data_IF_550476665561
#
_entry.id   IF_550476665561
#
_cell.length_a   1.000
_cell.length_b   1.000
_cell.length_c   1.000
_cell.angle_alpha   90.00
_cell.angle_beta   90.00
_cell.angle_gamma   90.00
#
_symmetry.space_group_name_H-M   'P 1'
#
loop_
_entity.id
_entity.type
_entity.pdbx_description
1 polymer ?
#
# COMPACT_ATOMS: atom_id res chain seq x y z
N UNK A 1 -11.41 27.14 0.01
CA UNK A 1 -9.88 26.60 0.19
C UNK A 1 -9.83 25.94 1.87
N UNK A 2 -9.33 25.86 2.16
CA UNK A 2 -8.74 25.33 4.08
C UNK A 2 -8.59 26.63 4.72
N UNK A 3 -9.34 26.51 5.43
CA UNK A 3 -9.37 27.69 6.44
C UNK A 3 -7.96 27.66 6.96
N UNK A 4 -7.58 29.37 6.72
CA UNK A 4 -6.50 29.96 6.83
C UNK A 4 -5.65 29.03 8.12
N UNK A 5 -6.18 28.49 9.53
CA UNK A 5 -5.55 28.59 9.96
C UNK A 5 -4.92 27.17 10.15
N UNK A 6 -5.92 26.62 9.57
CA UNK A 6 -5.89 24.90 9.80
C UNK A 6 -4.27 24.12 8.47
N UNK A 7 -4.83 24.64 7.47
CA UNK A 7 -3.48 24.94 6.27
C UNK A 7 -1.89 25.21 6.38
N UNK A 8 -1.65 25.86 7.30
CA UNK A 8 -0.78 26.61 7.76
C UNK A 8 0.53 25.48 7.54
N UNK A 9 0.63 24.59 8.20
CA UNK A 9 1.85 23.74 8.27
C UNK A 9 1.93 22.93 7.05
N UNK A 10 1.00 22.24 5.92
CA UNK A 10 0.80 21.88 5.21
C UNK A 10 1.24 22.43 4.25
N UNK A 11 0.64 23.86 4.05
CA UNK A 11 1.18 24.44 2.84
C UNK A 11 2.74 24.83 2.45
N UNK A 12 3.00 25.18 3.91
CA UNK A 12 4.23 25.26 4.55
C UNK A 12 5.19 24.39 4.14
N UNK A 13 4.67 23.21 4.08
CA UNK A 13 5.66 22.17 3.47
C UNK A 13 5.38 22.11 2.31
N UNK A 14 4.91 21.99 1.60
CA UNK A 14 4.29 22.38 0.23
C UNK A 14 5.31 23.21 -0.73
N UNK A 15 5.44 24.90 -0.11
CA UNK A 15 5.94 25.58 -0.29
C UNK A 15 7.26 25.27 -0.17
N UNK A 16 7.88 24.89 0.66
CA UNK A 16 9.47 24.91 1.25
C UNK A 16 9.65 24.01 -0.09
N UNK A 17 8.90 22.90 -0.63
CA UNK A 17 9.31 21.30 -1.10
C UNK A 17 9.70 22.07 -2.63
N UNK A 18 8.49 22.90 -2.75
CA UNK A 18 8.59 24.13 -4.30
C UNK A 18 9.66 25.01 -4.58
N UNK A 19 10.10 25.23 -3.06
CA UNK A 19 10.87 26.42 -3.16
C UNK A 19 12.94 25.27 -3.39
N UNK A 20 13.22 24.25 -2.64
CA UNK A 20 13.98 23.32 -2.63
C UNK A 20 13.98 22.87 -3.86
N UNK A 21 12.98 22.65 -5.23
CA UNK A 21 13.29 22.03 -6.40
C UNK A 21 13.09 23.39 -7.21
N UNK A 22 13.24 24.78 -6.87
CA UNK A 22 13.39 25.79 -7.59
C UNK A 22 12.16 26.00 -8.35
N UNK A 23 10.81 25.70 -7.86
CA UNK A 23 9.95 26.27 -8.51
C UNK A 23 9.83 24.91 -9.64
N UNK A 24 10.63 23.58 -9.70
CA UNK A 24 10.33 22.88 -11.08
C UNK A 24 9.75 21.52 -10.17
N UNK A 25 9.22 20.96 -10.54
CA UNK A 25 8.39 19.78 -9.86
C UNK A 25 9.08 19.01 -10.23
N UNK A 26 10.57 18.43 -9.73
CA UNK A 26 10.88 17.07 -10.11
C UNK A 26 10.40 15.77 -9.54
N UNK A 27 9.78 15.26 -10.24
CA UNK A 27 9.05 14.19 -9.65
C UNK A 27 10.11 12.88 -10.10
N UNK A 28 10.62 12.34 -8.59
CA UNK A 28 11.42 11.57 -8.55
C UNK A 28 10.98 10.61 -9.58
N UNK A 29 11.84 10.41 -10.67
CA UNK A 29 11.77 8.73 -11.37
C UNK A 29 10.94 8.07 -11.13
N UNK A 30 12.02 7.25 -10.16
CA UNK A 30 12.26 6.66 -8.73
C UNK A 30 12.20 6.65 -7.66
N UNK A 31 10.93 6.83 -6.55
CA UNK A 31 11.06 7.12 -5.20
C UNK A 31 11.41 6.40 -4.29
N UNK A 32 11.35 4.63 -4.75
CA UNK A 32 12.23 4.07 -3.92
C UNK A 32 13.51 3.30 -4.40
N UNK A 33 14.52 4.00 -5.19
CA UNK A 33 16.14 3.33 -5.69
C UNK A 33 16.59 3.70 -4.18
N UNK A 34 16.01 4.51 -3.24
CA UNK A 34 17.15 4.67 -2.32
C UNK A 34 16.07 4.43 -1.08
N UNK A 35 15.93 3.06 -0.64
CA UNK A 35 14.76 2.32 0.57
C UNK A 35 14.44 2.81 1.81
N UNK A 36 16.01 4.19 2.28
CA UNK A 36 16.06 4.47 3.64
C UNK A 36 15.19 5.10 4.01
N UNK A 37 14.25 6.14 3.28
CA UNK A 37 13.61 7.10 3.62
C UNK A 37 11.75 6.14 3.89
N UNK A 38 11.99 5.41 3.06
CA UNK A 38 10.80 4.38 3.08
C UNK A 38 10.53 3.61 4.12
N UNK A 39 11.99 3.05 4.52
CA UNK A 39 11.78 2.58 5.84
C UNK A 39 12.13 2.86 6.89
N UNK A 40 12.21 4.36 7.15
CA UNK A 40 12.32 5.06 8.20
C UNK A 40 10.47 5.44 8.28
N UNK A 41 9.81 5.37 7.43
CA UNK A 41 8.46 5.74 7.57
C UNK A 41 7.41 5.02 7.73
N UNK A 42 7.99 3.95 7.10
CA UNK A 42 7.64 2.56 7.59
C UNK A 42 7.59 2.03 9.30
N UNK A 43 8.53 2.40 9.76
CA UNK A 43 9.18 2.33 10.97
C UNK A 43 8.25 2.70 12.11
N UNK A 44 7.56 4.22 11.57
CA UNK A 44 6.61 5.42 12.65
C UNK A 44 6.02 4.17 13.40
N UNK A 45 5.52 4.21 14.50
CA UNK A 45 5.04 3.51 15.62
C UNK A 45 3.91 3.64 15.55
N UNK A 46 2.97 4.52 14.96
CA UNK A 46 1.46 4.33 14.40
C UNK A 46 1.08 3.31 13.50
N UNK A 47 2.00 3.86 12.25
CA UNK A 47 2.14 2.81 10.76
C UNK A 47 2.34 1.20 11.48
N UNK A 48 3.51 1.00 12.28
CA UNK A 48 4.00 -0.43 12.41
C UNK A 48 2.74 -1.29 13.53
N UNK A 49 1.98 -0.43 14.28
CA UNK A 49 0.77 -1.08 15.20
C UNK A 49 0.13 -1.24 14.12
N UNK A 50 -0.58 -0.29 12.73
CA UNK A 50 -1.68 -0.25 12.26
C UNK A 50 -1.52 -1.94 11.06
N UNK A 51 -0.18 -1.98 11.12
CA UNK A 51 -0.04 -3.18 10.30
C UNK A 51 0.47 -4.25 11.36
N UNK A 52 1.19 -3.82 12.17
CA UNK A 52 0.18 -5.42 12.84
C UNK A 52 -0.98 -5.70 13.37
N UNK A 53 -1.43 -4.56 13.63
CA UNK A 53 -3.44 -4.87 13.93
C UNK A 53 -3.99 -5.77 12.36
N UNK A 54 -3.10 -5.04 10.98
CA UNK A 54 -3.51 -5.56 9.70
C UNK A 54 -3.43 -7.04 9.84
N UNK A 55 -2.24 -7.47 10.12
CA UNK A 55 -1.39 -8.61 9.93
C UNK A 55 -2.33 -9.99 10.86
N UNK A 56 -3.37 -9.17 12.27
CA UNK A 56 -3.68 -10.14 13.21
C UNK A 56 -5.04 -10.13 12.26
N UNK A 57 -5.80 -9.00 12.01
CA UNK A 57 -7.16 -9.43 11.20
C UNK A 57 -7.46 -9.96 9.70
N UNK A 58 -6.45 -9.90 9.07
CA UNK A 58 -6.27 -10.69 8.13
C UNK A 58 -6.13 -11.96 8.61
N UNK A 59 -4.95 -12.79 9.32
CA UNK A 59 -4.59 -14.09 9.37
C UNK A 59 -5.77 -14.82 10.21
N UNK A 60 -6.94 -13.77 11.21
CA UNK A 60 -8.00 -14.33 11.68
C UNK A 60 -8.95 -14.56 10.73
N UNK A 61 -9.12 -13.84 9.67
CA UNK A 61 -10.33 -14.42 8.78
C UNK A 61 -10.15 -15.03 7.72
N UNK A 62 -8.91 -15.76 7.33
CA UNK A 62 -8.18 -16.43 6.23
C UNK A 62 -9.26 -17.66 7.34
N UNK A 63 -9.13 -19.20 6.14
CA UNK A 63 -9.39 -19.94 6.77
C UNK A 63 -7.78 -21.12 7.23
N UNK A 64 -8.03 -22.26 7.34
CA UNK A 64 -6.73 -23.25 7.72
C UNK A 64 -5.89 -23.67 6.64
N UNK A 65 -5.45 -23.70 6.06
CA UNK A 65 -4.68 -24.38 5.14
C UNK A 65 -4.04 -25.83 5.15
N UNK A 66 -4.26 -26.83 4.62
CA UNK A 66 -4.15 -28.32 4.40
C UNK A 66 -2.79 -28.52 4.09
N UNK A 67 -2.21 -28.08 2.41
CA UNK A 67 -1.42 -27.95 2.02
C UNK A 67 -0.33 -26.89 2.28
N UNK A 68 0.97 -26.89 1.56
CA UNK A 68 2.10 -25.88 1.81
C UNK A 68 1.60 -24.70 0.91
N UNK A 69 0.91 -23.37 1.96
CA UNK A 69 0.28 -22.17 0.76
C UNK A 69 1.43 -21.20 0.37
N UNK A 70 0.54 -20.93 -0.70
CA UNK A 70 1.12 -20.04 -1.99
C UNK A 70 0.64 -18.73 -1.51
N UNK A 71 1.39 -17.59 -1.53
CA UNK A 71 1.46 -16.29 -0.93
C UNK A 71 2.02 -15.25 -2.07
N UNK A 72 1.57 -14.49 -2.47
CA UNK A 72 1.93 -13.25 -3.05
C UNK A 72 1.45 -11.92 -2.63
N UNK A 73 2.64 -11.21 -2.54
CA UNK A 73 2.54 -10.25 -1.99
C UNK A 73 2.64 -8.91 -2.89
N UNK A 74 1.45 -8.09 -3.22
CA UNK A 74 1.25 -7.30 -4.26
C UNK A 74 2.07 -5.56 -3.78
N UNK A 75 3.59 -5.12 -4.41
CA UNK A 75 4.20 -3.92 -3.71
C UNK A 75 4.32 -4.09 -2.48
N UNK A 76 5.63 -5.08 -2.52
CA UNK A 76 5.58 -5.95 -1.09
C UNK A 76 7.01 -4.99 -0.14
N UNK A 77 7.32 -3.96 -0.59
CA UNK A 77 7.91 -2.85 -0.38
C UNK A 77 9.63 -3.79 0.14
N UNK A 78 9.83 -3.28 1.52
CA UNK A 78 10.67 -3.56 2.30
C UNK A 78 10.56 -5.58 2.67
N UNK A 79 9.36 -5.72 2.29
CA UNK A 79 9.23 -7.66 2.90
C UNK A 79 8.68 -7.52 4.41
N UNK A 80 8.79 -7.09 5.11
CA UNK A 80 8.74 -6.97 6.83
C UNK A 80 7.13 -7.25 7.15
N UNK A 81 6.22 -6.50 6.48
CA UNK A 81 5.24 -6.80 6.67
C UNK A 81 4.84 -8.42 6.20
N UNK A 82 5.18 -9.23 4.94
CA UNK A 82 5.69 -10.53 4.39
C UNK A 82 5.43 -11.68 5.61
N UNK A 83 6.98 -11.10 6.31
CA UNK A 83 7.56 -12.14 6.81
C UNK A 83 6.53 -11.99 8.25
N UNK A 84 5.90 -10.78 8.82
CA UNK A 84 5.28 -10.93 9.62
C UNK A 84 3.71 -12.06 9.40
N UNK A 85 2.98 -11.78 8.48
CA UNK A 85 1.97 -12.31 8.45
C UNK A 85 1.92 -13.97 7.90
N UNK A 86 3.33 -14.13 7.30
CA UNK A 86 3.56 -15.40 7.19
C UNK A 86 4.07 -15.84 8.38
N UNK A 87 4.66 -15.57 9.64
CA UNK A 87 4.89 -15.94 10.96
C UNK A 87 3.70 -16.01 11.42
N UNK A 88 3.05 -14.94 11.50
CA UNK A 88 1.41 -14.96 12.01
C UNK A 88 0.35 -16.06 11.69
N UNK A 89 0.30 -16.67 10.36
CA UNK A 89 -0.43 -17.95 10.00
C UNK A 89 0.06 -18.92 10.11
N UNK A 90 1.41 -19.08 10.81
CA UNK A 90 2.02 -20.24 11.21
C UNK A 90 1.98 -20.08 12.91
N UNK A 91 2.32 -19.35 13.83
CA UNK A 91 1.37 -19.14 15.11
C UNK A 91 0.50 -19.45 15.04
N UNK A 92 -0.39 -18.96 14.49
CA UNK A 92 -1.93 -19.25 14.45
C UNK A 92 -2.50 -20.88 14.25
N UNK A 93 -1.91 -21.93 14.01
CA UNK A 93 -1.98 -22.96 12.96
C UNK A 93 -2.85 -22.53 11.42
N UNK A 94 -3.08 -21.66 10.89
CA UNK A 94 -3.69 -20.93 10.00
C UNK A 94 -2.89 -22.04 8.58
N UNK A 95 -1.57 -22.02 8.90
CA UNK A 95 -0.73 -22.57 7.73
C UNK A 95 0.21 -23.16 8.53
N UNK A 96 0.63 -24.72 8.51
CA UNK A 96 1.92 -25.30 9.07
C UNK A 96 3.00 -25.37 7.80
N UNK A 97 3.01 -24.99 6.90
CA UNK A 97 3.61 -25.07 5.91
C UNK A 97 3.91 -24.06 4.29
N UNK A 98 4.93 -23.25 4.05
CA UNK A 98 4.57 -22.15 2.58
C UNK A 98 5.53 -22.74 1.82
N UNK A 99 4.60 -22.83 0.67
CA UNK A 99 4.92 -23.54 -0.32
C UNK A 99 5.69 -22.73 -1.35
N UNK A 100 5.19 -21.21 -1.39
CA UNK A 100 6.07 -20.30 -2.08
C UNK A 100 5.74 -18.97 -1.59
N UNK A 101 6.48 -17.88 -1.90
CA UNK A 101 6.22 -16.87 -1.57
C UNK A 101 6.60 -15.83 -2.44
N UNK A 102 5.84 -15.36 -3.68
CA UNK A 102 6.29 -14.58 -4.50
C UNK A 102 6.08 -12.68 -4.05
N UNK A 103 7.33 -12.16 -3.71
CA UNK A 103 7.11 -10.84 -3.80
C UNK A 103 7.22 -9.56 -5.01
N UNK A 104 6.29 -8.96 -5.38
CA UNK A 104 6.12 -7.68 -6.41
C UNK A 104 6.39 -6.61 -6.18
N UNK A 105 7.25 -5.83 -6.48
CA UNK A 105 7.27 -4.63 -6.50
C UNK A 105 8.28 -4.05 -7.72
N UNK A 106 7.66 -2.61 -8.34
CA UNK A 106 8.29 -2.23 -9.82
C UNK A 106 9.67 -1.60 -9.05
N UNK A 107 9.84 -1.54 -7.87
CA UNK A 107 11.16 -0.97 -7.47
C UNK A 107 12.42 -2.23 -7.21
N UNK A 108 13.47 -2.26 -7.89
CA UNK A 108 14.37 -3.16 -7.78
C UNK A 108 14.98 -3.10 -6.33
N UNK A 109 15.56 -2.04 -5.71
CA UNK A 109 15.99 -2.26 -4.71
C UNK A 109 15.04 -2.36 -3.49
N UNK A 110 14.16 -2.68 -3.56
CA UNK A 110 12.74 -2.74 -2.40
C UNK A 110 12.63 -4.56 -2.66
N UNK A 111 12.13 -5.44 -4.18
CA UNK A 111 12.70 -6.57 -4.11
C UNK A 111 13.61 -6.97 -3.66
N UNK A 112 14.81 -6.60 -3.45
CA UNK A 112 16.04 -7.21 -3.06
C UNK A 112 16.04 -7.16 -1.41
N UNK A 113 15.50 -6.19 -1.50
CA UNK A 113 15.80 -5.75 0.29
C UNK A 113 14.16 -6.78 0.89
N UNK A 114 13.55 -7.07 -0.01
CA UNK A 114 12.20 -8.01 0.43
C UNK A 114 12.63 -8.73 0.49
N UNK A 115 13.41 -9.37 -0.63
CA UNK A 115 14.02 -10.88 -0.87
C UNK A 115 14.69 -11.39 0.31
N UNK A 116 15.93 -10.36 0.93
CA UNK A 116 16.55 -10.64 1.89
C UNK A 116 15.69 -10.62 3.19
N UNK A 117 15.04 -9.35 3.14
CA UNK A 117 14.15 -9.78 4.68
C UNK A 117 13.50 -10.95 4.84
N UNK A 118 12.57 -11.66 3.79
CA UNK A 118 12.26 -12.29 3.94
C UNK A 118 12.64 -13.74 4.28
N UNK A 119 14.02 -13.69 3.61
CA UNK A 119 14.82 -14.65 3.46
C UNK A 119 15.79 -15.25 4.91
N UNK A 120 15.68 -14.08 6.06
CA UNK A 120 15.96 -14.12 7.22
C UNK A 120 15.33 -15.36 8.43
N UNK A 121 14.11 -15.16 7.65
CA UNK A 121 13.23 -16.50 8.37
C UNK A 121 12.48 -17.57 7.56
N UNK A 122 12.81 -17.31 5.90
CA UNK A 122 11.98 -18.54 5.14
C UNK A 122 13.43 -19.18 3.86
N UNK A 123 13.27 -20.47 3.97
CA UNK A 123 13.95 -20.57 2.99
C UNK A 123 13.75 -20.23 1.82
N UNK A 124 15.44 -19.49 1.01
CA UNK A 124 15.36 -19.00 -0.22
C UNK A 124 14.76 -19.88 -1.26
N UNK A 125 14.33 -20.78 -0.95
CA UNK A 125 14.16 -21.89 -1.91
C UNK A 125 12.57 -21.97 -2.28
N UNK A 126 11.57 -21.01 -1.20
CA UNK A 126 10.73 -20.71 -1.19
C UNK A 126 10.47 -19.20 -1.73
N UNK A 127 11.14 -18.55 -1.78
CA UNK A 127 10.98 -17.32 -2.38
C UNK A 127 11.06 -16.71 -3.97
N UNK A 128 10.34 -16.13 -4.31
CA UNK A 128 10.66 -15.68 -5.33
C UNK A 128 10.33 -13.73 -5.38
N UNK A 129 11.48 -12.83 -5.74
CA UNK A 129 11.66 -11.56 -6.17
C UNK A 129 10.89 -11.57 -7.68
N UNK A 130 10.24 -10.55 -7.75
CA UNK A 130 10.00 -9.79 -9.04
C UNK A 130 9.35 -8.62 -9.17
N UNK A 131 10.70 -7.74 -10.21
CA UNK A 131 10.78 -6.56 -10.33
C UNK A 131 9.64 -6.14 -11.48
N UNK A 132 8.80 -6.18 -11.06
CA UNK A 132 7.36 -5.96 -12.02
C UNK A 132 6.40 -4.90 -11.29
N UNK A 133 5.28 -3.98 -12.30
CA UNK A 133 4.61 -3.65 -12.01
C UNK A 133 3.46 -4.99 -11.77
N UNK A 134 2.27 -4.32 -11.09
CA UNK A 134 1.37 -5.45 -11.07
C UNK A 134 0.35 -5.64 -11.99
N UNK A 135 0.25 -4.79 -12.82
CA UNK A 135 -0.35 -4.42 -14.33
C UNK A 135 0.84 -4.95 -14.69
N UNK A 136 1.95 -4.80 -15.27
CA UNK A 136 2.62 -6.10 -16.13
C UNK A 136 2.93 -7.80 -15.56
N UNK A 137 2.72 -7.93 -14.62
CA UNK A 137 2.74 -9.23 -13.63
C UNK A 137 1.13 -10.04 -14.52
N UNK A 138 0.20 -8.88 -13.89
CA UNK A 138 -1.18 -9.63 -13.88
C UNK A 138 -1.65 -10.29 -15.58
N UNK A 139 -0.75 -9.65 -16.41
CA UNK A 139 -0.94 -10.02 -17.47
C UNK A 139 -0.45 -11.53 -18.25
N UNK A 140 0.68 -11.94 -17.38
CA UNK A 140 1.51 -13.10 -17.56
C UNK A 140 1.36 -14.02 -16.25
N UNK A 141 0.31 -13.62 -15.67
CA UNK A 141 0.24 -14.74 -14.74
C UNK A 141 -0.21 -15.92 -15.28
N UNK A 142 0.63 -17.18 -14.69
CA UNK A 142 -0.10 -18.45 -15.24
C UNK A 142 0.00 -19.60 -13.75
N UNK A 143 0.18 -19.30 -12.62
CA UNK A 143 0.51 -20.06 -11.68
C UNK A 143 -0.57 -19.30 -10.31
N UNK A 144 -1.42 -20.64 -9.83
CA UNK A 144 -2.12 -20.30 -8.89
C UNK A 144 -1.66 -19.46 -7.51
N UNK A 145 -1.83 -18.84 -6.55
CA UNK A 145 -1.93 -18.97 -5.29
C UNK A 145 -2.97 -18.66 -4.45
N UNK A 146 -2.85 -19.29 -3.48
CA UNK A 146 -3.96 -19.57 -2.17
C UNK A 146 -4.07 -17.95 -1.64
N UNK A 147 -3.18 -17.41 -1.35
CA UNK A 147 -3.38 -15.79 -0.68
C UNK A 147 -2.51 -14.71 -1.71
N UNK A 148 -3.68 -13.47 -2.00
CA UNK A 148 -2.54 -12.32 -2.85
C UNK A 148 -3.05 -11.14 -1.42
N UNK A 149 -1.91 -10.72 -1.26
CA UNK A 149 -1.90 -9.88 0.00
C UNK A 149 -1.70 -8.49 -0.79
N UNK A 150 -1.92 -7.24 -0.57
CA UNK A 150 -1.76 -5.70 -0.99
C UNK A 150 -1.67 -4.54 0.29
N UNK A 151 -0.94 -4.17 0.74
CA UNK A 151 -0.74 -2.75 1.56
C UNK A 151 -0.28 -2.20 1.47
N UNK A 152 -0.84 -0.65 0.97
CA UNK A 152 -0.53 0.67 0.62
C UNK A 152 -0.35 0.38 -1.03
N UNK A 153 -0.44 -0.51 -1.75
CA UNK A 153 0.35 -0.11 -3.18
C UNK A 153 -0.86 -0.44 -4.51
N UNK A 154 -2.03 -0.84 -4.00
CA UNK A 154 -3.24 -0.84 -5.11
C UNK A 154 -3.71 0.70 -5.48
N UNK A 155 -3.24 1.49 -4.45
CA UNK A 155 -3.47 3.26 -4.53
C UNK A 155 -2.57 3.40 -5.80
N UNK A 156 -1.80 3.17 -6.11
CA UNK A 156 -0.67 3.99 -7.34
C UNK A 156 -1.57 3.34 -8.68
N UNK A 157 -3.05 3.32 -8.82
CA UNK A 157 -3.43 3.17 -10.36
C UNK A 157 -4.41 3.45 -10.00
N UNK A 158 -5.27 4.45 -11.00
CA UNK A 158 -6.62 4.83 -11.36
C UNK A 158 -7.45 3.33 -10.77
N UNK A 159 -9.29 3.72 -10.75
CA UNK A 159 -9.93 2.78 -10.50
C UNK A 159 -10.23 1.81 -11.94
N UNK A 160 -9.99 2.13 -12.60
CA UNK A 160 -10.16 1.35 -14.29
C UNK A 160 -9.34 0.21 -13.83
N UNK A 161 -7.70 0.71 -14.01
CA UNK A 161 -6.72 -0.05 -13.73
C UNK A 161 -6.58 -1.03 -12.45
N UNK A 162 -7.27 -0.39 -11.50
CA UNK A 162 -7.66 -1.29 -10.43
C UNK A 162 -8.53 -2.96 -11.22
N UNK A 163 -9.45 -2.44 -11.26
CA UNK A 163 -10.85 -3.24 -11.69
C UNK A 163 -9.91 -4.23 -12.87
N UNK A 164 -9.16 -3.79 -13.93
CA UNK A 164 -9.06 -4.51 -14.93
C UNK A 164 -8.09 -5.73 -14.41
N UNK A 165 -7.02 -5.06 -13.06
CA UNK A 165 -5.74 -6.25 -12.60
C UNK A 165 -6.64 -7.22 -11.71
N UNK A 166 -7.80 -6.82 -10.95
CA UNK A 166 -8.64 -7.66 -10.03
C UNK A 166 -9.02 -8.60 -10.86
N UNK A 167 -9.73 -8.41 -11.99
CA UNK A 167 -10.02 -9.59 -13.23
C UNK A 167 -9.13 -10.20 -13.71
N UNK A 168 -7.69 -9.69 -13.45
CA UNK A 168 -6.69 -11.04 -14.40
C UNK A 168 -5.84 -11.69 -13.21
N UNK A 169 -6.62 -11.30 -11.94
CA UNK A 169 -6.30 -11.83 -10.85
C UNK A 169 -6.60 -12.85 -9.80
N UNK A 170 -7.91 -13.21 -10.55
CA UNK A 170 -9.24 -13.59 -9.81
C UNK A 170 -9.62 -15.12 -10.01
N UNK A 171 -8.79 -15.50 -11.85
CA UNK A 171 -8.74 -16.85 -11.64
C UNK A 171 -7.56 -17.27 -10.89
N UNK A 172 -6.16 -16.70 -10.25
CA UNK A 172 -5.55 -17.56 -10.00
C UNK A 172 -4.74 -17.23 -8.65
N UNK A 173 -6.16 -16.56 -7.72
CA UNK A 173 -5.78 -16.49 -6.00
C UNK A 173 -7.28 -16.98 -5.33
N UNK A 174 -7.29 -17.48 -4.48
CA UNK A 174 -8.27 -17.45 -3.36
C UNK A 174 -8.57 -16.61 -2.78
N UNK A 175 -7.93 -15.95 -2.00
CA UNK A 175 -7.97 -14.92 -1.06
C UNK A 175 -6.76 -13.67 -1.61
N UNK A 176 -7.73 -12.31 -1.43
CA UNK A 176 -7.16 -11.46 -1.68
C UNK A 176 -7.54 -10.26 -0.12
N UNK A 177 -6.37 -10.14 0.07
CA UNK A 177 -6.54 -9.32 1.45
C UNK A 177 -5.77 -8.05 1.28
N UNK A 178 -6.47 -6.94 1.75
CA UNK A 178 -6.19 -5.19 1.24
C UNK A 178 -6.11 -4.82 2.39
N UNK A 179 -4.95 -4.17 2.49
CA UNK A 179 -4.90 -2.67 3.64
C UNK A 179 -4.45 -1.46 3.02
N UNK A 180 -5.25 -0.68 3.17
CA UNK A 180 -5.39 0.63 2.06
C UNK A 180 -5.97 1.90 3.45
N UNK A 181 -6.21 3.24 3.19
CA UNK A 181 -6.41 4.21 3.17
C UNK A 181 -7.96 4.15 3.00
N UNK A 182 -8.85 5.10 3.84
CA UNK A 182 -9.82 5.42 3.64
C UNK A 182 -9.97 6.74 3.05
N UNK A 183 -10.17 7.00 1.39
CA UNK A 183 -9.71 8.23 0.91
C UNK A 183 -10.21 8.20 -0.38
N UNK A 184 -10.68 9.79 -0.86
CA UNK A 184 -11.29 10.03 -2.33
C UNK A 184 -10.45 10.80 -2.71
N UNK A 185 -9.15 10.37 -3.57
CA UNK A 185 -8.02 10.89 -4.44
C UNK A 185 -8.47 10.72 -5.76
N UNK A 186 -8.94 9.96 -5.93
CA UNK A 186 -9.04 8.83 -7.45
C UNK A 186 -10.19 9.64 -8.34
N UNK A 187 -11.77 9.81 -7.67
CA UNK A 187 -12.55 10.54 -8.61
C UNK A 187 -12.41 11.74 -8.72
N UNK A 188 -12.00 13.12 -7.51
CA UNK A 188 -12.31 13.88 -7.77
C UNK A 188 -11.40 14.88 -8.83
N UNK A 189 -11.97 15.76 -9.54
CA UNK A 189 -11.09 16.97 -10.08
C UNK A 189 -9.84 17.74 -9.80
N UNK A 190 -9.04 17.95 -10.88
CA UNK A 190 -8.12 18.38 -10.69
C UNK A 190 -8.68 20.33 -10.02
N UNK A 191 -7.79 20.63 -8.73
CA UNK A 191 -8.04 22.01 -8.71
C UNK A 191 -9.51 22.16 -7.81
N UNK A 192 -9.65 20.74 -7.77
CA UNK A 192 -11.44 20.92 -6.96
C UNK A 192 -11.51 21.01 -5.19
N UNK A 193 -12.26 21.64 -4.77
CA UNK A 193 -11.83 21.70 -2.92
C UNK A 193 -12.12 20.24 -2.23
N UNK A 194 -12.17 19.36 -3.33
CA UNK A 194 -12.64 18.07 -2.75
C UNK A 194 -11.19 17.13 -2.96
N UNK A 195 -10.40 17.66 -3.83
CA UNK A 195 -9.60 16.70 -3.63
C UNK A 195 -8.33 17.30 -3.04
N UNK A 196 -8.55 18.89 -2.98
CA UNK A 196 -7.58 19.79 -1.75
C UNK A 196 -7.73 19.31 -0.81
N UNK A 197 -8.80 18.94 0.05
CA UNK A 197 -9.17 18.92 1.41
C UNK A 197 -8.82 17.50 1.81
N UNK A 198 -9.20 16.54 0.77
CA UNK A 198 -9.07 14.74 0.98
C UNK A 198 -7.25 14.48 1.19
N UNK A 199 -6.01 15.31 -0.22
CA UNK A 199 -5.00 15.20 -0.24
C UNK A 199 -4.35 15.64 1.39
N UNK A 200 -4.99 17.07 1.69
CA UNK A 200 -4.27 17.57 3.02
C UNK A 200 -5.00 16.81 4.56
N UNK A 201 -6.22 16.13 4.33
CA UNK A 201 -6.58 15.59 5.25
C UNK A 201 -5.75 14.22 5.60
N UNK A 202 -5.29 13.49 4.60
CA UNK A 202 -4.57 12.67 5.19
C UNK A 202 -2.56 12.92 4.98
N UNK A 203 -2.56 13.55 4.03
CA UNK A 203 -0.99 13.75 3.77
C UNK A 203 -0.46 15.10 5.08
N UNK A 204 -1.04 15.42 5.20
CA UNK A 204 -0.74 16.38 6.84
C UNK A 204 -0.60 15.73 8.00
N UNK A 205 -1.48 14.59 8.37
CA UNK A 205 -1.37 13.75 9.09
C UNK A 205 -0.28 12.75 9.19
N UNK A 206 0.24 12.30 8.23
CA UNK A 206 0.99 11.64 7.92
C UNK A 206 1.98 11.88 8.04
N UNK A 207 2.69 13.42 7.54
CA UNK A 207 4.06 13.91 7.77
C UNK A 207 4.10 14.44 9.22
N UNK A 208 2.66 14.41 10.33
CA UNK A 208 2.95 14.58 11.66
C UNK A 208 3.26 13.72 11.96
N UNK A 209 3.24 11.64 12.02
CA UNK A 209 3.50 11.37 12.14
C UNK A 209 5.13 10.80 11.88
N UNK A 210 5.81 11.27 10.59
CA UNK A 210 7.09 10.88 10.44
C UNK A 210 7.55 11.88 10.89
N UNK A 211 7.40 13.30 11.46
CA UNK A 211 8.16 14.07 12.44
C UNK A 211 7.89 13.39 13.94
N UNK A 212 6.77 13.41 14.24
CA UNK A 212 6.94 12.48 15.42
C UNK A 212 8.05 11.56 16.09
N UNK A 213 8.30 10.50 15.08
CA UNK A 213 9.28 9.47 15.08
C UNK A 213 10.42 9.85 15.00
N UNK A 214 11.03 9.52 16.34
CA UNK A 214 12.45 9.78 16.36
C UNK A 214 13.66 9.44 15.58
N UNK A 215 14.21 9.99 14.91
CA UNK A 215 15.16 9.99 13.94
C UNK A 215 16.19 10.61 13.95
N UNK A 216 17.14 10.27 12.96
CA UNK A 216 17.85 11.76 12.01
C UNK A 216 17.26 12.92 11.68
N UNK A 217 16.57 13.72 11.73
CA UNK A 217 16.14 15.18 10.74
C UNK A 217 16.34 14.88 9.33
N UNK A 218 17.38 14.67 8.97
CA UNK A 218 17.41 14.66 7.44
C UNK A 218 16.97 13.15 6.74
N UNK A 219 16.69 12.28 7.92
CA UNK A 219 15.88 10.91 7.18
C UNK A 219 14.35 11.58 7.36
N UNK A 220 14.14 12.08 8.14
CA UNK A 220 12.65 12.58 8.37
C UNK A 220 12.15 13.45 6.87
N UNK A 221 13.21 14.69 6.91
CA UNK A 221 12.75 15.27 5.80
C UNK A 221 12.92 14.53 4.57
N UNK A 222 13.99 13.49 4.12
CA UNK A 222 13.75 12.40 3.10
C UNK A 222 12.78 11.96 2.62
N UNK A 223 12.37 11.26 3.89
CA UNK A 223 11.14 10.69 3.70
C UNK A 223 9.76 11.60 3.24
N UNK A 224 9.89 12.82 3.51
CA UNK A 224 8.80 13.72 3.34
C UNK A 224 9.04 14.33 2.14
N UNK A 225 10.25 14.52 1.73
CA UNK A 225 10.45 15.24 0.18
C UNK A 225 10.35 13.83 -0.71
N UNK A 226 11.03 13.11 -0.88
CA UNK A 226 11.57 12.23 -1.67
C UNK A 226 9.94 11.29 -2.03
N UNK A 227 9.02 11.23 -0.94
CA UNK A 227 7.81 10.41 -0.87
C UNK A 227 6.53 10.65 -0.60
N UNK A 228 6.81 11.82 0.68
CA UNK A 228 4.95 12.20 0.66
C UNK A 228 5.02 13.14 0.01
N UNK A 229 5.62 14.39 -0.38
CA UNK A 229 5.55 15.77 -1.11
C UNK A 229 5.52 15.32 -2.79
N UNK A 230 6.35 14.31 -3.23
CA UNK A 230 6.12 14.02 -4.54
C UNK A 230 4.61 13.32 -4.60
N UNK A 231 4.09 12.39 -3.87
CA UNK A 231 2.24 12.79 -4.21
C UNK A 231 1.33 13.54 -3.84
N UNK A 232 1.69 14.25 -2.61
CA UNK A 232 0.79 15.55 -3.07
C UNK A 232 0.83 16.53 -4.26
N UNK A 233 1.99 16.81 -4.83
CA UNK A 233 2.43 17.96 -5.39
C UNK A 233 1.61 17.07 -6.80
N UNK A 234 1.83 15.62 -6.91
CA UNK A 234 1.61 14.67 -8.25
C UNK A 234 -0.16 15.38 -8.00
N UNK A 235 -0.76 14.26 -7.35
CA UNK A 235 -1.93 14.64 -6.84
C UNK A 235 -2.59 16.20 -7.47
N UNK A 236 -2.45 17.17 -6.29
CA UNK A 236 -2.96 18.26 -7.09
C UNK A 236 -1.96 19.11 -8.04
N UNK A 237 -1.33 18.48 -9.16
CA UNK A 237 -1.05 19.57 -10.33
C UNK A 237 -1.20 18.49 -11.53
N UNK A 238 -1.44 17.49 -11.80
CA UNK A 238 -1.17 16.78 -12.27
C UNK A 238 -2.87 15.77 -12.93
N UNK A 239 -3.35 15.74 -14.04
CA UNK A 239 -4.51 15.89 -14.30
C UNK A 239 -4.75 13.71 -14.01
N UNK A 240 -6.10 13.52 -13.82
CA UNK A 240 -5.77 12.18 -13.36
C UNK A 240 -5.54 11.41 -14.60
N UNK A 241 -4.80 10.30 -14.31
CA UNK A 241 -4.43 9.04 -15.56
C UNK A 241 -2.50 9.49 -15.30
N UNK A 242 -2.26 10.73 -14.72
CA UNK A 242 -0.88 11.13 -14.67
C UNK A 242 -0.41 11.29 -13.02
N UNK A 243 -1.79 11.11 -12.28
CA UNK A 243 -0.87 11.15 -10.82
C UNK A 243 -0.22 9.94 -10.26
N UNK A 244 0.36 9.86 -9.59
CA UNK A 244 1.10 9.08 -8.41
C UNK A 244 -0.08 7.99 -7.76
N UNK A 245 -0.64 8.69 -7.21
CA UNK A 245 -2.20 7.94 -5.92
C UNK A 245 -3.53 8.21 -6.47
N UNK A 246 -4.24 7.49 -6.48
CA UNK A 246 -5.87 7.12 -6.76
C UNK A 246 -6.31 6.81 -5.57
N UNK A 247 -6.18 6.91 -4.27
CA UNK A 247 -7.11 6.28 -3.12
C UNK A 247 -8.71 6.35 -3.46
N UNK A 248 -8.97 5.12 -3.17
CA UNK A 248 -10.54 5.02 -2.79
C UNK A 248 -11.28 4.81 -1.63
N UNK A 249 -12.51 5.40 -1.49
CA UNK A 249 -13.52 5.21 -0.45
C UNK A 249 -13.07 4.08 -0.47
N UNK A 250 -13.61 3.18 0.84
CA UNK A 250 -14.02 1.84 1.18
C UNK A 250 -14.69 1.04 0.45
N UNK A 251 -16.43 1.66 0.89
CA UNK A 251 -17.13 1.30 0.01
C UNK A 251 -16.92 1.40 -1.55
N UNK A 252 -15.65 1.97 -1.99
CA UNK A 252 -15.51 1.99 -3.48
C UNK A 252 -14.83 0.79 -4.04
N UNK A 253 -14.03 0.28 -2.79
CA UNK A 253 -13.44 -1.11 -2.96
C UNK A 253 -14.12 -1.89 -2.79
N UNK A 254 -15.44 -1.93 -2.10
CA UNK A 254 -16.04 -2.95 -2.04
C UNK A 254 -16.88 -2.92 -3.37
N UNK A 255 -16.70 -1.93 -4.18
CA UNK A 255 -17.54 -2.52 -5.81
C UNK A 255 -16.55 -2.46 -6.32
N UNK A 256 -15.12 -2.28 -6.60
CA UNK A 256 -14.06 -2.72 -7.57
C UNK A 256 -13.89 -4.53 -7.23
N UNK A 257 -14.05 -5.05 -5.81
CA UNK A 257 -13.26 -6.58 -5.46
C UNK A 257 -15.20 -6.87 -6.13
N UNK A 258 -16.15 -6.92 -5.60
CA UNK A 258 -17.49 -7.70 -6.62
C UNK A 258 -17.67 -7.26 -8.58
N UNK A 259 -16.82 -6.22 -8.57
CA UNK A 259 -16.73 -6.12 -10.22
C UNK A 259 -15.57 -6.63 -11.05
N UNK A 260 -14.94 -7.11 -10.00
CA UNK A 260 -13.11 -7.42 -10.72
C UNK A 260 -12.92 -8.76 -9.84
N UNK A 261 -12.98 -9.44 -8.61
CA UNK A 261 -13.25 -10.73 -8.21
C UNK A 261 -14.06 -11.54 -9.37
N UNK A 262 -15.37 -10.99 -8.94
CA UNK A 262 -16.75 -11.69 -9.83
C UNK A 262 -17.15 -12.82 -8.28
N UNK A 263 -18.57 -13.23 -8.66
CA UNK A 263 -19.67 -13.30 -7.75
C UNK A 263 -19.02 -14.29 -6.47
N UNK A 264 -17.99 -15.51 -7.15
CA UNK A 264 -17.42 -16.46 -6.56
C UNK A 264 -16.77 -16.21 -5.31
N UNK A 265 -16.35 -14.85 -5.16
CA UNK A 265 -15.94 -14.29 -3.85
C UNK A 265 -16.81 -13.18 -3.25
N UNK A 266 -16.57 -13.76 -2.08
CA UNK A 266 -17.15 -12.64 -0.45
C UNK A 266 -16.42 -12.20 0.08
N UNK A 267 -17.24 -10.85 0.84
CA UNK A 267 -16.29 -10.51 2.07
C UNK A 267 -16.28 -10.92 3.06
N UNK A 268 -14.91 -11.86 3.71
CA UNK A 268 -14.82 -12.72 4.89
C UNK A 268 -14.62 -11.43 5.60
N UNK A 269 -13.84 -10.22 5.63
CA UNK A 269 -13.47 -9.27 6.84
C UNK A 269 -13.55 -8.10 5.86
N UNK A 270 -13.90 -6.80 6.84
CA UNK A 270 -13.76 -5.42 6.44
C UNK A 270 -14.01 -4.98 7.80
N UNK A 271 -13.54 -4.34 8.27
CA UNK A 271 -12.62 -3.82 9.71
C UNK A 271 -11.77 -2.75 9.50
N UNK A 272 -12.42 -1.90 10.31
CA UNK A 272 -11.41 -0.72 10.71
C UNK A 272 -10.12 -1.33 11.56
N UNK A 273 -8.94 -0.90 10.74
CA UNK A 273 -7.91 -0.94 11.85
C UNK A 273 -6.81 0.28 12.37
N UNK A 274 -7.18 1.12 11.95
CA UNK A 274 -6.92 3.04 12.36
C UNK A 274 -7.88 3.31 12.32
N UNK A 275 -8.52 4.41 13.42
CA UNK A 275 -9.42 5.59 13.18
C UNK A 275 -8.77 7.21 14.17
N UNK A 276 -8.48 7.82 13.02
CA UNK A 276 -7.85 9.28 13.82
C UNK A 276 -8.87 10.36 13.10
N UNK A 277 -8.74 11.71 13.85
CA UNK A 277 -9.44 12.48 13.14
C UNK A 277 -8.81 12.16 11.53
N UNK A 278 -9.83 12.52 10.49
CA UNK A 278 -9.28 12.64 9.42
C UNK A 278 -8.99 11.51 8.76
N UNK A 279 -8.29 10.60 9.10
CA UNK A 279 -7.56 9.25 8.55
C UNK A 279 -7.70 8.60 8.98
N UNK A 280 -8.51 7.58 8.60
CA UNK A 280 -9.10 5.51 8.48
C UNK A 280 -7.91 4.89 7.73
N UNK A 281 -7.56 3.66 8.57
CA UNK A 281 -6.75 2.70 7.64
C UNK A 281 -7.98 1.25 7.64
N UNK A 282 -8.78 0.69 6.74
CA UNK A 282 -9.29 -0.43 7.06
C UNK A 282 -8.28 -1.68 6.43
N UNK A 283 -8.67 -3.02 6.71
CA UNK A 283 -8.91 -4.28 6.78
C UNK A 283 -9.92 -4.94 5.80
N UNK A 284 -9.37 -5.36 4.54
CA UNK A 284 -10.97 -6.22 3.63
C UNK A 284 -10.39 -7.21 3.22
N UNK A 285 -11.29 -8.39 3.28
CA UNK A 285 -10.65 -9.69 2.97
C UNK A 285 -11.88 -10.41 2.14
N UNK A 286 -11.68 -10.52 1.30
CA UNK A 286 -12.47 -11.52 -0.23
C UNK A 286 -11.58 -12.65 -0.42
N UNK A 287 -12.43 -13.46 -0.23
CA UNK A 287 -11.90 -15.36 -0.73
C UNK A 287 -13.04 -15.72 -1.48
N UNK A 288 -12.58 -16.97 -2.37
CA UNK A 288 -13.57 -17.65 -2.52
C UNK A 288 -14.55 -18.62 -1.64
N UNK A 289 -15.90 -18.92 -2.00
CA UNK A 289 -16.64 -19.09 -0.91
C UNK A 289 -16.38 -20.87 -0.77
#
# INVERSE_FOLDING_TARGET
MLEEDEGLLFNGFVNSFLERQQGKLIMPEKPFVDPRPFVHFASVPVLKKSRADFVRQACDSLPRFTNPVRIMDIGCGNGALTADFIKRLQQTGKATDVGQILLIDPSPAMVELAVKTVGEVFPPSAIRGMNRSIQDFSATLSEHYDIAISSFAYHHMPGETKLFNLRKLAPWINHFVLFELDSNNDLPELNSPELALSVYQIYGRIIDWVFSHEAPVELAIAAVDNFLMAEVVSMLTLPRGQRSDYHALRWQWHELFRNGLGPEFTCLCDTTTLSEDYLDLFTIHYGRA
#
